data_IF_429069265515
#
_entry.id   IF_429069265515
#
_cell.length_a   1.000
_cell.length_b   1.000
_cell.length_c   1.000
_cell.angle_alpha   90.00
_cell.angle_beta   90.00
_cell.angle_gamma   90.00
#
_symmetry.space_group_name_H-M   'P 1'
#
loop_
_entity.id
_entity.type
_entity.pdbx_description
1 polymer ?
#
# COMPACT_ATOMS: atom_id res chain seq x y z
N UNK A 1 -7.90 37.67 -0.65
CA UNK A 1 -7.96 36.91 1.00
C UNK A 1 -8.24 35.68 0.77
N UNK A 2 -6.98 35.50 0.15
CA UNK A 2 -6.41 33.14 0.31
C UNK A 2 -6.62 33.11 1.65
N UNK A 3 -7.94 32.47 1.94
CA UNK A 3 -7.31 31.35 3.35
C UNK A 3 -6.37 30.61 3.55
N UNK A 4 -6.13 30.63 3.76
CA UNK A 4 -5.12 29.46 4.01
C UNK A 4 -5.93 27.95 4.45
N UNK A 5 -5.87 26.94 4.11
CA UNK A 5 -6.65 25.96 4.34
C UNK A 5 -6.56 24.88 6.13
N UNK A 6 -7.23 25.01 6.41
CA UNK A 6 -6.94 24.73 7.67
C UNK A 6 -6.28 23.43 7.87
N UNK A 7 -5.53 22.94 8.91
CA UNK A 7 -4.52 22.28 9.44
C UNK A 7 -5.03 20.81 8.95
N UNK A 8 -6.50 20.63 9.49
CA UNK A 8 -6.93 19.55 8.93
C UNK A 8 -7.30 19.01 7.83
N UNK A 9 -7.69 20.35 6.54
CA UNK A 9 -7.89 19.88 5.20
C UNK A 9 -6.66 19.73 4.27
N UNK A 10 -5.44 20.48 5.20
CA UNK A 10 -4.29 19.92 4.66
C UNK A 10 -3.98 18.10 5.20
N UNK A 11 -4.39 18.28 5.95
CA UNK A 11 -3.97 16.66 6.30
C UNK A 11 -5.06 15.48 5.45
N UNK A 12 -6.25 15.82 5.53
CA UNK A 12 -6.76 15.11 4.64
C UNK A 12 -6.15 14.55 2.85
N UNK A 13 -5.79 16.32 2.68
CA UNK A 13 -5.24 16.20 1.32
C UNK A 13 -4.16 15.07 0.83
N UNK A 14 -3.41 15.47 2.05
CA UNK A 14 -1.77 14.45 2.23
C UNK A 14 -2.60 13.07 2.12
N UNK A 15 -2.98 12.70 2.86
CA UNK A 15 -3.77 11.27 2.85
C UNK A 15 -4.16 10.83 1.79
N UNK A 16 -5.14 11.83 1.19
CA UNK A 16 -6.36 11.42 -0.22
C UNK A 16 -4.86 11.18 -1.28
N UNK A 17 -3.81 11.92 -1.60
CA UNK A 17 -2.94 11.37 -2.26
C UNK A 17 -1.92 10.54 -2.63
N UNK A 18 -1.62 10.24 -1.18
CA UNK A 18 -1.18 9.02 -0.85
C UNK A 18 -1.58 7.85 -1.10
N UNK A 19 -2.67 7.54 -1.02
CA UNK A 19 -3.63 6.50 -0.75
C UNK A 19 -3.55 6.60 -2.48
N UNK A 20 -3.53 7.37 -3.15
CA UNK A 20 -3.80 7.35 -5.01
C UNK A 20 -2.24 6.70 -5.12
N UNK A 21 -1.51 6.97 -4.71
CA UNK A 21 -0.13 6.42 -4.83
C UNK A 21 0.20 5.03 -3.97
N UNK A 22 -0.46 4.78 -3.37
CA UNK A 22 -0.36 3.28 -3.16
C UNK A 22 -1.16 2.43 -3.88
N UNK A 23 -2.34 2.94 -4.48
CA UNK A 23 -3.22 2.15 -4.86
C UNK A 23 -2.65 1.87 -5.96
N UNK A 24 -2.10 2.70 -6.98
CA UNK A 24 -1.38 2.86 -7.82
C UNK A 24 -0.34 2.00 -7.81
N UNK A 25 0.77 1.87 -6.95
CA UNK A 25 1.64 1.22 -6.99
C UNK A 25 1.58 -0.41 -6.82
N UNK A 26 0.20 -0.55 -5.88
CA UNK A 26 -0.07 -1.59 -5.65
C UNK A 26 -0.97 -2.17 -7.06
N UNK A 27 -1.79 -1.86 -8.28
CA UNK A 27 -2.12 -2.19 -8.89
C UNK A 27 -0.66 -2.88 -10.16
N UNK A 28 0.15 -1.59 -10.35
CA UNK A 28 1.03 -1.81 -10.68
C UNK A 28 2.33 -3.61 -10.18
N UNK A 29 2.42 -3.63 -9.31
CA UNK A 29 3.17 -4.80 -8.90
C UNK A 29 1.95 -5.72 -9.29
N UNK A 30 1.09 -5.64 -8.93
CA UNK A 30 -0.53 -6.97 -9.09
C UNK A 30 -0.17 -7.46 -10.83
N UNK A 31 -0.48 -6.28 -11.65
CA UNK A 31 -0.48 -6.74 -13.29
C UNK A 31 1.04 -7.02 -13.44
N UNK A 32 2.28 -6.75 -13.06
CA UNK A 32 3.48 -7.28 -13.08
C UNK A 32 3.87 -8.70 -12.78
N UNK A 33 2.75 -8.78 -11.93
CA UNK A 33 2.85 -10.17 -11.41
C UNK A 33 1.86 -11.52 -11.98
N UNK A 34 0.74 -10.89 -12.15
CA UNK A 34 -0.42 -11.63 -12.57
C UNK A 34 -1.35 -11.04 -13.88
N UNK A 35 -0.89 -10.07 -14.01
CA UNK A 35 -1.87 -9.35 -15.83
C UNK A 35 -2.06 -10.04 -16.72
N UNK A 36 -1.19 -10.62 -17.19
CA UNK A 36 -1.08 -11.84 -18.01
C UNK A 36 -1.91 -12.78 -18.03
N UNK A 37 -2.15 -13.37 -16.53
CA UNK A 37 -2.74 -15.03 -16.41
C UNK A 37 -4.58 -14.15 -15.65
N UNK A 38 -4.56 -13.25 -15.35
CA UNK A 38 -5.81 -12.67 -14.69
C UNK A 38 -6.90 -11.21 -15.29
N UNK A 39 -6.38 -11.21 -16.33
CA UNK A 39 -6.46 -10.04 -16.60
C UNK A 39 -6.22 -8.93 -15.94
N UNK A 40 -7.70 -7.88 -15.99
CA UNK A 40 -7.36 -6.99 -15.08
C UNK A 40 -7.24 -6.79 -13.57
N UNK A 41 -8.00 -8.21 -13.10
CA UNK A 41 -8.36 -8.75 -11.72
C UNK A 41 -6.82 -8.59 -10.81
N UNK A 42 -5.89 -8.72 -11.28
CA UNK A 42 -4.39 -8.90 -10.94
C UNK A 42 -4.14 -7.31 -10.16
N UNK A 43 -4.58 -6.59 -10.99
CA UNK A 43 -4.21 -5.29 -10.92
C UNK A 43 -5.27 -4.20 -10.06
N UNK A 44 -6.41 -4.95 -9.52
CA UNK A 44 -7.58 -5.04 -8.79
C UNK A 44 -7.45 -5.18 -7.56
N UNK A 45 -6.51 -6.58 -7.37
CA UNK A 45 -6.28 -6.68 -6.44
C UNK A 45 -4.70 -6.46 -5.54
N UNK A 46 -4.35 -6.08 -6.43
CA UNK A 46 -2.71 -5.53 -6.13
C UNK A 46 -3.16 -4.27 -5.14
N UNK A 47 -3.94 -3.13 -6.43
CA UNK A 47 -4.80 -1.80 -5.95
C UNK A 47 -5.18 -1.91 -3.90
N UNK A 48 -6.04 -3.21 -3.97
CA UNK A 48 -6.61 -3.86 -2.73
C UNK A 48 -5.72 -3.98 -1.79
N UNK A 49 -4.74 -4.54 -2.01
CA UNK A 49 -3.29 -5.01 -0.91
C UNK A 49 -2.33 -3.89 -1.00
N UNK A 50 -2.51 -2.99 -1.80
CA UNK A 50 -1.50 -1.79 -1.25
C UNK A 50 -2.34 -1.30 -0.76
N UNK A 51 -3.93 -0.77 -0.44
CA UNK A 51 -4.30 0.24 0.23
C UNK A 51 -4.61 -0.65 1.49
N UNK A 52 -4.11 -2.20 1.99
CA UNK A 52 -4.45 -2.01 2.86
C UNK A 52 -3.82 -2.18 4.40
N UNK A 53 -2.49 -1.72 4.71
CA UNK A 53 -1.65 -1.08 5.54
C UNK A 53 -2.43 0.28 6.04
N UNK A 54 -3.01 0.44 4.96
CA UNK A 54 -3.76 2.03 5.43
C UNK A 54 -4.68 2.17 6.44
N UNK A 55 -5.19 0.93 6.12
CA UNK A 55 -7.03 0.73 6.82
C UNK A 55 -6.22 1.23 8.39
N UNK A 56 -5.56 0.88 8.96
CA UNK A 56 -5.02 1.27 10.16
C UNK A 56 -5.20 2.70 10.48
N UNK A 57 -5.29 3.62 9.52
CA UNK A 57 -5.81 5.17 10.22
C UNK A 57 -7.51 5.19 10.48
N UNK A 58 -8.27 4.35 9.94
CA UNK A 58 -9.81 4.14 10.93
C UNK A 58 -9.90 3.60 11.68
N UNK A 59 -8.79 3.03 12.09
CA UNK A 59 -8.82 2.20 14.04
C UNK A 59 -8.27 3.55 14.74
N UNK A 60 -7.41 4.28 13.95
CA UNK A 60 -7.17 5.49 14.82
C UNK A 60 -8.63 6.57 15.42
N UNK A 61 -9.15 6.66 14.46
CA UNK A 61 -10.42 7.40 14.83
C UNK A 61 -11.01 7.09 16.04
N UNK A 62 -10.75 5.93 16.50
CA UNK A 62 -11.06 5.90 18.02
C UNK A 62 -10.19 6.18 19.02
N UNK A 63 -8.42 6.89 18.96
CA UNK A 63 -7.73 6.81 19.97
C UNK A 63 -6.86 8.07 19.80
N UNK A 64 -6.43 8.48 20.50
CA UNK A 64 -5.27 9.91 20.65
C UNK A 64 -4.59 10.29 19.48
N UNK A 65 -4.78 11.66 18.81
CA UNK A 65 -3.47 11.56 17.94
C UNK A 65 -1.70 11.52 17.93
N UNK A 66 -1.67 11.38 19.50
CA UNK A 66 -0.35 11.15 20.01
C UNK A 66 -0.19 9.21 19.78
N UNK A 67 -1.36 8.27 20.29
CA UNK A 67 -1.46 6.88 19.93
C UNK A 67 -1.36 6.37 18.28
N UNK A 68 -2.07 7.35 18.15
CA UNK A 68 -2.07 7.19 15.98
C UNK A 68 -1.13 7.42 15.39
N UNK A 69 0.05 8.54 15.69
CA UNK A 69 1.43 8.41 15.32
C UNK A 69 2.33 6.73 16.02
N UNK A 70 2.02 6.45 16.79
CA UNK A 70 2.49 5.62 17.03
C UNK A 70 2.26 3.80 16.62
N UNK A 71 0.68 4.22 16.25
CA UNK A 71 0.26 2.65 15.88
C UNK A 71 0.33 2.76 14.32
N UNK A 72 0.09 3.89 14.04
CA UNK A 72 -0.11 4.37 12.16
C UNK A 72 1.76 3.61 11.93
N UNK A 73 1.91 3.05 10.82
CA UNK A 73 3.28 2.68 10.48
C UNK A 73 4.20 1.88 11.11
N UNK A 74 3.27 1.00 12.12
CA UNK A 74 3.79 0.45 12.92
C UNK A 74 3.77 -1.15 12.19
N UNK A 75 3.24 -2.36 13.29
CA UNK A 75 2.85 -3.28 12.73
C UNK A 75 2.26 -3.78 11.20
N UNK A 76 1.42 -2.84 10.95
CA UNK A 76 1.02 -2.84 9.69
C UNK A 76 1.45 -2.70 8.60
N UNK A 77 2.87 -2.09 8.70
CA UNK A 77 3.83 -1.72 7.84
C UNK A 77 5.14 -2.73 8.13
N UNK A 78 5.17 -3.42 8.81
CA UNK A 78 6.24 -4.50 9.30
C UNK A 78 6.22 -5.64 8.05
N UNK A 79 7.28 -6.15 7.90
CA UNK A 79 7.53 -7.38 6.88
C UNK A 79 6.96 -8.72 7.65
N UNK A 80 6.65 -8.52 8.67
CA UNK A 80 5.83 -9.79 9.29
C UNK A 80 4.19 -9.69 9.00
N UNK A 81 3.76 -8.74 8.78
CA UNK A 81 2.65 -8.12 8.13
C UNK A 81 2.29 -8.57 6.97
N UNK A 82 3.09 -8.16 5.82
CA UNK A 82 3.45 -8.49 4.58
C UNK A 82 3.26 -9.54 4.50
N UNK A 83 3.98 -10.89 5.08
CA UNK A 83 4.16 -12.50 5.08
C UNK A 83 2.67 -12.55 5.38
N UNK A 84 2.29 -12.30 6.67
CA UNK A 84 0.76 -12.89 7.31
C UNK A 84 -0.12 -12.77 6.29
N UNK A 85 0.30 -10.93 6.14
CA UNK A 85 -1.35 -10.61 5.15
C UNK A 85 -1.29 -10.81 3.50
N UNK A 86 -0.01 -11.47 2.95
CA UNK A 86 0.07 -12.33 1.96
C UNK A 86 -0.59 -13.49 1.86
N UNK A 87 -0.50 -14.45 2.92
CA UNK A 87 -0.87 -15.61 3.00
C UNK A 87 -2.37 -15.80 3.29
N UNK A 88 -2.47 -14.76 3.73
CA UNK A 88 -4.32 -14.22 4.34
C UNK A 88 -5.05 -13.91 3.33
N UNK A 89 -4.69 -12.97 2.78
CA UNK A 89 -5.08 -12.65 1.59
C UNK A 89 -4.82 -13.29 0.58
N UNK A 90 -3.72 -13.65 -0.13
CA UNK A 90 -4.14 -14.53 -1.12
C UNK A 90 -4.74 -15.99 -1.28
N UNK A 91 -4.84 -16.52 -0.20
CA UNK A 91 -5.90 -17.42 0.30
C UNK A 91 -7.50 -17.25 -0.17
N UNK A 92 -7.82 -15.98 0.65
CA UNK A 92 -8.99 -14.90 0.52
C UNK A 92 -9.30 -14.75 -1.33
N UNK A 93 -8.24 -14.32 -1.68
CA UNK A 93 -8.64 -14.06 -3.42
C UNK A 93 -8.96 -15.50 -3.98
N UNK A 94 -8.17 -16.32 -3.35
CA UNK A 94 -8.16 -17.75 -4.27
C UNK A 94 -9.17 -18.19 -4.37
N UNK A 95 -9.90 -18.31 -2.84
CA UNK A 95 -11.56 -18.66 -2.68
C UNK A 95 -12.46 -17.96 -3.60
N UNK A 96 -12.04 -16.52 -3.57
CA UNK A 96 -13.16 -15.43 -4.35
C UNK A 96 -13.18 -15.99 -5.82
N UNK A 97 -12.08 -16.47 -6.40
CA UNK A 97 -11.48 -16.64 -7.16
C UNK A 97 -11.17 -18.55 -7.75
N UNK A 98 -12.06 -19.05 -7.11
CA UNK A 98 -11.56 -20.82 -7.40
C UNK A 98 -11.94 -21.09 -8.83
N UNK A 99 -12.62 -20.64 -9.83
CA UNK A 99 -13.31 -20.91 -11.18
C UNK A 99 -11.76 -20.61 -11.99
N UNK A 100 -10.90 -19.63 -11.73
CA UNK A 100 -9.28 -19.37 -12.15
C UNK A 100 -8.59 -20.38 -12.00
N UNK A 101 -7.89 -20.72 -13.06
CA UNK A 101 -6.50 -21.80 -12.67
C UNK A 101 -5.13 -20.85 -12.22
N UNK A 102 -5.45 -20.47 -11.09
CA UNK A 102 -4.71 -20.11 -10.46
C UNK A 102 -4.61 -20.20 -9.29
N UNK A 103 -3.18 -20.69 -8.75
CA UNK A 103 -2.69 -21.38 -7.25
C UNK A 103 -2.71 -20.25 -6.54
N UNK A 104 -3.06 -20.64 -4.93
CA UNK A 104 -3.08 -19.57 -3.97
C UNK A 104 -1.82 -18.87 -3.38
N UNK A 105 -1.12 -20.06 -4.16
CA UNK A 105 0.57 -19.73 -3.73
C UNK A 105 0.87 -18.48 -4.51
N UNK A 106 0.31 -18.35 -5.75
CA UNK A 106 0.46 -17.01 -6.75
C UNK A 106 -0.38 -15.61 -6.13
N UNK A 107 -1.23 -15.54 -6.06
CA UNK A 107 -2.12 -14.78 -5.29
C UNK A 107 -1.52 -14.29 -3.82
N UNK A 108 -0.49 -15.56 -2.64
CA UNK A 108 0.01 -14.85 -2.05
C UNK A 108 1.57 -13.93 -1.95
N UNK A 109 1.69 -14.76 -3.19
CA UNK A 109 2.85 -13.73 -3.80
C UNK A 109 2.19 -11.98 -4.20
N UNK A 110 1.72 -11.97 -5.01
CA UNK A 110 1.12 -10.53 -5.05
C UNK A 110 0.47 -9.96 -4.12
N UNK A 111 -0.09 -10.39 -2.81
CA UNK A 111 0.16 -9.74 -1.94
C UNK A 111 0.86 -9.47 -1.43
N UNK A 112 1.66 -10.40 -0.96
CA UNK A 112 3.04 -10.34 0.19
C UNK A 112 3.75 -9.21 -0.81
N UNK A 113 4.46 -8.96 -1.76
CA UNK A 113 4.95 -7.80 -2.81
C UNK A 113 3.76 -6.49 -2.75
N UNK A 114 2.83 -6.95 -2.58
CA UNK A 114 2.06 -5.02 -2.87
C UNK A 114 2.13 -4.56 -1.23
N UNK A 115 2.21 -5.69 -0.65
CA UNK A 115 2.52 -5.29 1.48
C UNK A 115 3.47 -4.93 1.37
N UNK A 116 4.21 -5.20 0.58
CA UNK A 116 5.72 -5.11 1.32
C UNK A 116 6.39 -4.07 0.22
N UNK A 117 5.91 -3.17 -1.04
CA UNK A 117 6.39 -2.38 -1.66
C UNK A 117 5.70 -1.53 -1.14
N UNK A 118 5.09 -1.60 -0.56
CA UNK A 118 3.90 -0.23 0.36
C UNK A 118 4.49 0.43 1.51
N UNK A 119 5.41 -0.79 2.46
CA UNK A 119 5.85 -0.19 3.27
C UNK A 119 7.51 -0.04 3.06
N UNK A 120 7.81 -0.63 1.75
CA UNK A 120 9.04 0.04 1.61
C UNK A 120 8.94 1.39 0.93
N UNK A 121 7.78 1.67 0.75
CA UNK A 121 7.71 3.18 -0.34
C UNK A 121 7.82 4.08 1.01
N UNK A 122 6.80 3.90 2.12
CA UNK A 122 6.89 4.89 3.25
C UNK A 122 7.94 4.95 4.00
N UNK A 123 8.90 3.74 3.78
CA UNK A 123 10.35 4.35 4.68
C UNK A 123 11.00 4.70 3.60
N UNK A 124 10.73 5.22 2.31
CA UNK A 124 11.64 6.18 1.54
C UNK A 124 11.20 7.48 2.08
N UNK A 125 9.89 8.10 2.84
CA UNK A 125 9.38 9.34 2.88
C UNK A 125 10.17 9.58 4.46
N UNK A 126 9.69 11.00 4.84
CA UNK A 126 10.72 11.25 6.17
C UNK A 126 10.06 10.86 6.98
N UNK A 127 8.89 10.60 7.08
CA UNK A 127 8.10 10.04 8.99
C UNK A 127 8.94 8.68 9.10
N UNK A 128 9.55 7.88 8.30
CA UNK A 128 9.57 6.48 8.59
C UNK A 128 9.00 5.48 8.96
N UNK A 129 9.14 4.09 8.85
CA UNK A 129 8.01 3.09 8.65
C UNK A 129 8.72 2.03 9.66
N UNK A 130 8.34 1.02 10.98
CA UNK A 130 8.64 0.22 11.93
C UNK A 130 8.65 -1.29 10.68
N UNK A 131 9.73 -1.12 9.51
CA UNK A 131 9.76 -2.20 9.50
C UNK A 131 10.27 -3.80 9.76
N UNK A 132 10.93 -3.66 11.20
CA UNK A 132 10.93 -5.09 11.77
C UNK A 132 10.12 -5.00 13.38
N UNK A 133 8.95 -4.16 13.39
CA UNK A 133 7.86 -4.99 14.17
C UNK A 133 7.38 -5.81 14.08
N UNK A 134 7.24 -6.81 15.35
CA UNK A 134 7.62 -6.23 16.39
C UNK A 134 8.73 -6.67 16.98
N UNK A 135 9.58 -6.92 16.74
CA UNK A 135 11.08 -7.11 16.62
C UNK A 135 12.06 -5.74 17.01
N UNK A 136 11.74 -4.61 16.24
CA UNK A 136 12.22 -3.53 16.74
C UNK A 136 11.20 -2.89 16.53
N UNK A 137 11.18 -1.09 16.67
CA UNK A 137 10.61 -0.19 17.07
C UNK A 137 11.15 0.55 16.03
N UNK A 138 12.59 0.79 15.60
CA UNK A 138 12.73 1.33 15.33
C UNK A 138 12.39 2.45 13.96
N UNK A 139 12.08 3.35 13.67
CA UNK A 139 11.70 4.06 11.90
C UNK A 139 13.11 3.73 11.50
N UNK A 140 12.48 3.23 9.99
CA UNK A 140 13.40 3.15 9.20
C UNK A 140 13.17 4.25 8.30
N UNK A 141 13.95 5.81 8.03
CA UNK A 141 13.67 6.71 7.49
C UNK A 141 14.98 7.16 6.11
N UNK A 142 14.59 6.84 5.02
CA UNK A 142 15.78 7.34 3.79
C UNK A 142 15.20 8.50 3.48
N UNK A 143 14.29 9.40 3.31
CA UNK A 143 14.07 10.99 3.56
C UNK A 143 14.25 11.25 2.02
N UNK A 144 13.74 10.00 0.83
CA UNK A 144 14.67 10.76 -0.65
C UNK A 144 13.35 11.13 -1.49
N UNK A 145 12.15 10.57 -0.92
CA UNK A 145 11.24 11.00 -1.49
C UNK A 145 10.04 11.94 -0.35
N UNK A 146 9.57 12.89 -1.14
CA UNK A 146 8.01 12.58 -0.71
C UNK A 146 6.78 12.31 -0.29
N UNK A 147 6.06 12.40 0.47
CA UNK A 147 4.65 11.37 0.52
C UNK A 147 3.83 11.53 -0.97
N UNK A 148 3.64 12.84 -1.28
CA UNK A 148 3.12 13.23 -2.49
C UNK A 148 3.88 13.79 -3.44
N UNK A 149 4.45 12.68 -4.33
CA UNK A 149 5.72 13.00 -5.33
C UNK A 149 4.74 12.82 -6.76
N UNK A 150 4.39 13.91 -7.54
CA UNK A 150 3.94 13.18 -8.42
C UNK A 150 5.16 13.02 -10.14
N UNK A 151 6.37 13.16 -9.66
CA UNK A 151 7.36 12.55 -10.75
C UNK A 151 7.42 11.32 -10.50
N UNK A 152 7.51 10.74 -8.71
CA UNK A 152 6.85 9.16 -9.25
C UNK A 152 5.24 8.40 -9.40
N UNK A 153 4.43 9.04 -9.02
CA UNK A 153 2.64 8.65 -9.21
C UNK A 153 2.44 8.99 -10.63
N UNK A 154 3.05 9.73 -11.13
CA UNK A 154 2.00 10.37 -12.59
C UNK A 154 3.04 9.16 -14.04
N UNK A 155 4.29 8.75 -13.98
CA UNK A 155 5.19 7.86 -14.59
C UNK A 155 4.11 6.65 -14.23
N UNK A 156 4.06 5.97 -13.01
CA UNK A 156 4.12 4.62 -12.60
C UNK A 156 2.59 4.65 -13.05
N UNK A 157 1.24 5.63 -12.79
CA UNK A 157 0.25 5.69 -13.21
C UNK A 157 0.01 5.53 -15.23
N UNK A 158 0.92 6.30 -15.59
CA UNK A 158 1.11 6.62 -17.05
C UNK A 158 1.86 4.57 -17.54
N UNK A 159 2.38 4.11 -17.34
CA UNK A 159 3.17 2.52 -17.28
C UNK A 159 1.54 2.12 -16.82
N UNK A 160 1.01 1.62 -15.90
CA UNK A 160 -0.06 1.16 -15.41
C UNK A 160 -0.60 0.97 -16.44
N UNK A 161 -1.09 2.22 -17.20
CA UNK A 161 -2.72 2.40 -17.42
C UNK A 161 -1.66 1.91 -19.29
N UNK A 162 -1.16 2.42 -19.69
CA UNK A 162 -0.25 1.42 -20.86
C UNK A 162 -0.38 -0.40 -21.07
N UNK A 163 0.09 -0.79 -19.82
CA UNK A 163 -0.08 -1.93 -19.35
C UNK A 163 -1.55 -3.26 -19.08
N UNK A 164 -2.13 -2.04 -19.07
CA UNK A 164 -3.72 -2.47 -19.12
C UNK A 164 -3.84 -2.31 -20.01
N UNK A 165 -3.67 -1.51 -20.75
CA UNK A 165 -4.37 -0.91 -22.78
C UNK A 165 -3.84 -2.03 -23.71
N UNK A 166 -2.61 -2.83 -23.23
CA UNK A 166 -2.07 -3.59 -24.29
C UNK A 166 -2.44 -5.07 -23.84
#
# INVERSE_FOLDING_TARGET
LYSSPSASTLHLRIFLIDTVTQLTLGAAVGEALLGRRTDRRAALWGSVAGMTPDLDVLLGVFTSETTQLGIHRGLSHSFVFAVLGGLVGGRLTAIIHAGLEINWRDWSKLWFWCLLTHALLDAFTLYGTQLFNPLSDYPVAFSTIFIVDPLYTLPLLACLLMACLL
#
